data_IF_957006313894
#
_entry.id   IF_957006313894
#
_cell.length_a   1.000
_cell.length_b   1.000
_cell.length_c   1.000
_cell.angle_alpha   90.00
_cell.angle_beta   90.00
_cell.angle_gamma   90.00
#
_symmetry.space_group_name_H-M   'P 1'
#
loop_
_entity.id
_entity.type
_entity.pdbx_description
1 polymer ?
#
# COMPACT_ATOMS: atom_id res chain seq x y z
N UNK A 1 0.51 -32.07 -54.74
CA UNK A 1 -0.68 -31.77 -53.77
C UNK A 1 -0.75 -31.11 -52.73
N UNK A 2 -0.03 -29.82 -51.99
CA UNK A 2 0.05 -29.21 -51.04
C UNK A 2 -0.63 -29.58 -49.64
N UNK A 3 -0.13 -30.60 -48.88
CA UNK A 3 -0.98 -30.03 -47.15
C UNK A 3 0.17 -29.36 -46.23
N UNK A 4 0.93 -28.62 -46.73
CA UNK A 4 2.08 -28.50 -46.07
C UNK A 4 1.88 -26.75 -45.87
N UNK A 5 1.07 -26.29 -46.23
CA UNK A 5 0.90 -24.80 -46.46
C UNK A 5 -0.23 -23.89 -45.22
N UNK A 6 -1.42 -24.97 -44.74
CA UNK A 6 -2.23 -23.93 -44.01
C UNK A 6 -1.83 -24.25 -42.40
N UNK A 7 -1.04 -25.55 -41.90
CA UNK A 7 -0.97 -25.35 -41.03
C UNK A 7 0.24 -24.82 -40.34
N UNK A 8 1.28 -23.91 -40.85
CA UNK A 8 2.42 -23.35 -40.79
C UNK A 8 2.10 -21.90 -39.78
N UNK A 9 0.98 -21.25 -41.26
CA UNK A 9 0.75 -20.08 -40.71
C UNK A 9 0.45 -19.37 -40.29
N UNK A 10 -1.11 -20.57 -39.68
CA UNK A 10 -1.73 -20.47 -38.35
C UNK A 10 -0.89 -19.95 -37.02
N UNK A 11 0.01 -21.58 -36.94
CA UNK A 11 1.26 -21.41 -35.59
C UNK A 11 2.18 -20.51 -36.15
N UNK A 12 2.74 -19.68 -36.61
CA UNK A 12 3.24 -18.78 -36.70
C UNK A 12 2.61 -17.64 -36.27
N UNK A 13 1.23 -17.27 -36.84
CA UNK A 13 0.51 -15.98 -36.37
C UNK A 13 0.39 -16.18 -34.51
N UNK A 14 0.39 -17.45 -34.46
CA UNK A 14 -0.01 -17.42 -33.23
C UNK A 14 0.92 -17.29 -32.09
N UNK A 15 2.58 -17.31 -32.56
CA UNK A 15 3.44 -17.38 -32.22
C UNK A 15 3.86 -15.72 -32.27
N UNK A 16 3.59 -15.04 -33.21
CA UNK A 16 3.60 -13.71 -33.70
C UNK A 16 2.91 -13.12 -32.67
N UNK A 17 1.78 -13.15 -32.49
CA UNK A 17 1.02 -12.44 -31.38
C UNK A 17 1.20 -12.46 -29.91
N UNK A 18 1.56 -14.13 -29.49
CA UNK A 18 2.57 -14.07 -28.52
C UNK A 18 3.67 -13.81 -28.15
N UNK A 19 4.69 -13.31 -28.60
CA UNK A 19 5.80 -12.64 -29.15
C UNK A 19 5.73 -11.30 -28.99
N UNK A 20 4.54 -10.72 -29.85
CA UNK A 20 3.91 -8.66 -29.44
C UNK A 20 3.35 -8.68 -28.16
N UNK A 21 2.70 -9.59 -27.44
CA UNK A 21 2.31 -9.78 -25.44
C UNK A 21 3.25 -9.65 -25.02
N UNK A 22 4.70 -9.83 -25.44
CA UNK A 22 5.83 -10.25 -24.40
C UNK A 22 6.87 -9.16 -24.89
N UNK A 23 6.40 -8.28 -25.57
CA UNK A 23 6.90 -6.76 -26.06
C UNK A 23 5.90 -5.92 -25.39
N UNK A 24 4.99 -6.14 -24.53
CA UNK A 24 4.37 -5.39 -24.14
C UNK A 24 5.03 -4.33 -22.71
N UNK A 25 5.45 -3.18 -21.99
CA UNK A 25 6.18 -2.85 -20.87
C UNK A 25 5.10 -3.59 -19.98
N UNK A 26 5.60 -4.15 -18.66
CA UNK A 26 5.15 -4.53 -17.96
C UNK A 26 4.98 -3.04 -17.06
N UNK A 27 3.75 -3.33 -16.13
CA UNK A 27 3.64 -1.86 -15.49
C UNK A 27 4.88 -2.10 -14.57
N UNK A 28 5.69 -1.33 -13.93
CA UNK A 28 6.23 -2.00 -13.13
C UNK A 28 5.75 -1.46 -11.89
N UNK A 29 5.57 -2.82 -11.06
CA UNK A 29 4.99 -2.99 -10.03
C UNK A 29 5.47 -2.05 -8.96
N UNK A 30 5.44 -0.69 -8.33
CA UNK A 30 6.32 0.30 -7.37
C UNK A 30 5.85 -0.84 -6.46
N UNK A 31 6.59 -1.13 -5.64
CA UNK A 31 6.17 -1.41 -4.10
C UNK A 31 6.91 -0.12 -4.02
N UNK A 32 5.72 0.38 -2.61
CA UNK A 32 6.04 1.94 -2.32
C UNK A 32 7.24 1.43 -1.03
N UNK A 33 8.51 1.66 -1.29
CA UNK A 33 9.72 1.35 -0.72
C UNK A 33 9.72 2.51 -0.19
N UNK A 34 9.25 2.78 1.07
CA UNK A 34 9.29 4.23 1.95
C UNK A 34 10.01 4.87 1.81
N UNK A 35 9.86 6.18 1.32
CA UNK A 35 10.15 7.36 1.11
C UNK A 35 11.19 7.71 2.03
N UNK A 36 12.09 8.62 1.52
CA UNK A 36 13.41 8.95 3.04
C UNK A 36 12.37 10.06 3.65
N UNK A 37 12.46 10.24 4.80
CA UNK A 37 11.55 10.77 5.96
C UNK A 37 11.86 12.64 5.67
N UNK A 38 10.69 12.88 4.69
CA UNK A 38 10.51 14.72 4.06
C UNK A 38 10.66 15.59 5.44
N UNK A 39 11.25 16.44 5.38
CA UNK A 39 11.38 17.68 6.40
C UNK A 39 9.86 17.81 6.85
N UNK A 40 8.90 17.64 6.12
CA UNK A 40 7.66 17.79 6.84
C UNK A 40 7.38 16.32 7.62
N UNK A 41 8.33 15.62 8.45
CA UNK A 41 7.71 14.82 8.63
C UNK A 41 8.10 14.79 10.19
N UNK A 42 8.33 15.77 10.25
CA UNK A 42 9.27 16.24 11.84
C UNK A 42 8.70 17.67 12.09
N UNK A 43 7.98 18.21 13.42
CA UNK A 43 7.21 18.94 14.17
C UNK A 43 8.04 19.22 15.10
N UNK A 44 8.36 20.67 15.30
CA UNK A 44 8.42 21.10 16.79
C UNK A 44 7.01 21.87 17.53
N UNK A 45 6.45 21.42 18.51
CA UNK A 45 5.60 22.04 18.95
C UNK A 45 5.55 22.72 20.31
N UNK A 46 5.00 23.14 20.97
CA UNK A 46 4.96 23.63 22.59
C UNK A 46 3.98 23.00 22.70
N UNK A 47 3.69 22.06 23.82
CA UNK A 47 2.09 21.89 24.28
C UNK A 47 2.39 22.00 25.73
N UNK A 48 2.15 23.08 26.24
CA UNK A 48 2.20 23.61 27.80
C UNK A 48 3.06 23.82 28.05
N UNK A 49 3.80 23.35 29.50
CA UNK A 49 5.48 23.84 29.54
C UNK A 49 6.20 22.51 28.84
N UNK A 50 5.69 22.38 28.05
CA UNK A 50 6.81 21.20 27.38
C UNK A 50 6.85 21.61 25.96
N UNK A 51 8.44 21.83 25.24
CA UNK A 51 8.59 21.56 24.35
C UNK A 51 8.78 20.48 23.38
N UNK A 52 7.89 19.82 22.36
CA UNK A 52 7.87 18.69 22.10
C UNK A 52 8.99 18.58 20.26
N UNK A 53 9.71 17.35 20.26
CA UNK A 53 9.93 17.42 18.81
C UNK A 53 8.90 16.31 18.34
N UNK A 54 8.04 16.48 17.64
CA UNK A 54 8.31 15.07 16.74
C UNK A 54 8.18 14.76 15.46
N UNK A 55 8.42 13.52 15.01
CA UNK A 55 9.31 12.68 14.37
C UNK A 55 8.43 11.59 13.78
N UNK A 56 8.19 11.47 12.27
CA UNK A 56 7.90 10.17 12.24
C UNK A 56 8.74 9.38 11.71
N UNK A 57 8.97 8.20 12.37
CA UNK A 57 9.75 6.99 12.35
C UNK A 57 9.69 6.22 11.04
N UNK A 58 8.29 5.41 10.81
CA UNK A 58 7.98 4.53 9.58
C UNK A 58 6.36 4.89 9.92
N UNK A 59 6.10 5.37 8.44
CA UNK A 59 4.71 5.78 8.16
C UNK A 59 4.40 4.24 6.93
N UNK A 60 4.38 3.38 7.36
CA UNK A 60 3.41 2.84 6.07
C UNK A 60 1.93 3.23 5.89
N UNK A 61 1.44 4.40 5.59
CA UNK A 61 0.18 5.24 5.40
C UNK A 61 -1.00 4.25 4.58
N UNK A 62 -0.24 3.69 3.72
CA UNK A 62 -1.38 3.05 2.66
C UNK A 62 -1.85 1.63 3.31
N UNK A 63 -0.90 0.98 4.48
CA UNK A 63 -1.48 0.34 5.61
C UNK A 63 -2.29 0.48 6.72
N UNK A 64 -2.50 1.53 7.24
CA UNK A 64 -2.91 2.68 7.99
C UNK A 64 -2.34 2.80 9.14
N UNK A 65 -0.90 2.67 9.34
CA UNK A 65 -0.41 1.90 10.54
C UNK A 65 0.78 3.54 10.26
N UNK A 66 1.01 4.21 11.78
CA UNK A 66 2.02 5.15 11.35
C UNK A 66 2.56 4.94 13.23
N UNK A 67 3.88 4.85 12.87
CA UNK A 67 5.36 4.82 13.95
C UNK A 67 5.87 6.35 14.71
N UNK A 68 5.84 7.24 15.49
CA UNK A 68 6.64 8.13 15.64
C UNK A 68 6.98 8.24 17.16
N UNK A 69 8.20 9.29 17.32
CA UNK A 69 8.73 9.44 17.94
C UNK A 69 8.29 11.02 19.01
N UNK A 70 8.70 10.99 20.05
CA UNK A 70 8.45 12.03 20.32
C UNK A 70 9.86 12.60 21.52
N UNK A 71 10.49 13.83 21.29
CA UNK A 71 11.21 14.06 22.32
C UNK A 71 10.96 15.44 23.23
N UNK A 72 10.82 14.65 24.24
CA UNK A 72 9.89 15.49 25.32
C UNK A 72 11.47 16.59 26.06
N UNK A 73 11.38 17.93 26.02
CA UNK A 73 11.98 19.05 26.77
C UNK A 73 11.04 20.07 27.62
N UNK A 74 11.70 20.53 28.67
CA UNK A 74 11.02 21.76 29.00
C UNK A 74 11.53 22.86 28.28
N UNK A 75 9.84 23.52 27.91
CA UNK A 75 10.18 24.54 27.50
C UNK A 75 10.94 25.90 27.91
N UNK A 76 11.46 25.97 29.15
CA UNK A 76 11.91 27.21 29.45
C UNK A 76 13.33 26.69 29.93
N UNK A 77 13.33 25.65 29.97
CA UNK A 77 14.71 25.32 30.55
C UNK A 77 15.68 24.26 29.13
N UNK A 78 15.12 23.60 28.35
CA UNK A 78 15.83 22.63 27.28
C UNK A 78 15.91 21.58 28.29
N UNK A 79 15.71 21.22 29.44
CA UNK A 79 16.20 19.71 30.48
C UNK A 79 15.39 18.63 30.01
N UNK A 80 15.33 17.44 29.95
CA UNK A 80 14.88 16.59 29.49
C UNK A 80 13.53 15.85 30.52
N UNK A 81 12.55 15.65 30.34
CA UNK A 81 11.88 15.62 30.60
C UNK A 81 11.36 13.76 31.06
N UNK A 82 11.74 13.44 31.96
CA UNK A 82 11.97 12.07 31.74
C UNK A 82 10.45 11.45 32.54
N UNK A 83 10.04 11.71 33.20
CA UNK A 83 8.66 11.59 33.22
C UNK A 83 7.23 11.87 33.11
N UNK A 84 7.14 12.29 31.71
CA UNK A 84 6.00 12.68 30.54
C UNK A 84 5.12 11.47 30.52
N UNK A 85 4.10 11.55 30.52
CA UNK A 85 3.15 10.79 29.88
C UNK A 85 2.59 11.42 28.45
N UNK A 86 2.88 10.87 27.19
CA UNK A 86 2.53 11.39 25.90
C UNK A 86 1.10 10.20 25.82
N UNK A 87 0.07 11.15 25.27
CA UNK A 87 -0.87 10.53 24.62
C UNK A 87 -1.09 11.11 23.43
N UNK A 88 -1.79 10.68 22.21
CA UNK A 88 -1.97 10.83 20.60
C UNK A 88 -3.25 10.74 20.65
N UNK A 89 -3.68 12.12 19.99
CA UNK A 89 -5.18 11.81 19.23
C UNK A 89 -5.20 12.34 18.02
N UNK A 90 -5.51 11.51 17.17
CA UNK A 90 -5.67 11.43 15.77
C UNK A 90 -7.19 11.97 15.48
N UNK A 91 -7.36 12.52 14.25
CA UNK A 91 -8.49 12.50 13.71
C UNK A 91 -8.75 13.21 12.35
N UNK A 92 -9.95 12.37 11.56
CA UNK A 92 -10.43 12.86 10.71
C UNK A 92 -11.62 12.81 10.72
N UNK A 93 -11.84 14.61 10.02
CA UNK A 93 -12.79 15.11 10.33
C UNK A 93 -13.80 15.20 9.30
N UNK A 94 -13.74 14.58 7.89
CA UNK A 94 -14.37 14.59 7.15
C UNK A 94 -14.99 12.65 7.10
N UNK A 95 -14.12 12.02 7.19
CA UNK A 95 -14.69 10.52 7.72
C UNK A 95 -15.62 10.43 8.77
N UNK A 96 -15.27 11.18 9.94
CA UNK A 96 -15.85 11.26 11.39
C UNK A 96 -15.02 10.22 12.52
N UNK A 97 -13.88 9.72 11.93
CA UNK A 97 -12.74 8.81 12.57
C UNK A 97 -11.91 9.47 13.43
N UNK A 98 -11.56 8.63 14.54
CA UNK A 98 -10.43 9.30 15.38
C UNK A 98 -9.71 7.75 16.16
N UNK A 99 -8.44 8.46 16.53
CA UNK A 99 -8.09 7.15 17.05
C UNK A 99 -7.28 7.73 17.93
N UNK A 100 -7.07 6.72 19.22
CA UNK A 100 -6.12 7.48 20.18
C UNK A 100 -4.84 6.38 20.37
N UNK A 101 -3.48 6.85 20.80
CA UNK A 101 -2.69 6.15 21.08
C UNK A 101 -1.84 6.71 22.37
N UNK A 102 -0.80 6.32 22.89
CA UNK A 102 0.04 6.78 23.96
C UNK A 102 1.31 6.35 23.46
N UNK A 103 2.65 6.96 23.78
CA UNK A 103 3.98 7.08 23.39
C UNK A 103 4.78 6.29 24.55
N UNK A 104 5.44 5.66 24.68
CA UNK A 104 6.10 5.20 25.83
C UNK A 104 7.74 5.20 26.00
N UNK A 105 8.08 5.47 26.63
CA UNK A 105 9.75 6.19 26.98
C UNK A 105 10.43 4.86 26.59
N UNK A 106 11.76 5.52 25.45
CA UNK A 106 12.35 4.28 25.07
C UNK A 106 14.14 4.70 25.71
N UNK A 107 14.44 3.70 26.63
CA UNK A 107 16.04 3.41 26.98
C UNK A 107 16.71 3.40 25.92
N UNK A 108 18.25 4.44 26.04
CA UNK A 108 18.33 4.99 27.38
C UNK A 108 18.31 6.60 27.24
N UNK A 109 17.55 6.93 26.10
CA UNK A 109 17.06 8.65 25.86
C UNK A 109 16.42 8.94 26.78
N UNK A 110 16.50 9.64 28.12
CA UNK A 110 15.50 10.49 29.05
C UNK A 110 14.41 10.61 28.52
N UNK A 111 14.74 11.23 27.09
CA UNK A 111 13.99 12.45 26.41
C UNK A 111 13.06 11.68 25.35
N UNK A 112 13.64 10.21 25.10
CA UNK A 112 12.42 10.18 24.15
C UNK A 112 11.34 8.67 24.35
N UNK A 113 9.98 9.34 23.60
CA UNK A 113 8.93 7.95 23.63
C UNK A 113 8.55 8.19 22.16
N UNK A 114 8.36 6.78 21.83
CA UNK A 114 7.83 5.89 20.77
C UNK A 114 6.39 5.73 20.67
N UNK A 115 5.48 5.97 19.97
CA UNK A 115 3.97 5.22 19.91
C UNK A 115 3.76 4.84 18.93
N UNK A 116 2.69 4.20 18.75
CA UNK A 116 2.47 3.33 17.44
C UNK A 116 0.95 3.34 17.23
N UNK A 117 -0.04 3.72 16.31
CA UNK A 117 -1.52 3.62 16.28
C UNK A 117 -2.04 3.30 14.82
N UNK A 118 -2.97 3.15 14.75
CA UNK A 118 -3.42 2.44 13.07
C UNK A 118 -4.59 3.95 12.80
N UNK A 119 -4.56 4.36 11.66
CA UNK A 119 -5.15 4.88 11.39
C UNK A 119 -6.59 4.39 9.97
N UNK A 120 -7.67 4.58 11.03
CA UNK A 120 -8.94 3.43 10.17
C UNK A 120 -9.52 4.14 8.95
N UNK A 121 -8.93 4.77 8.30
CA UNK A 121 -9.66 5.07 6.84
C UNK A 121 -8.58 5.83 6.12
N UNK A 122 -8.85 5.93 5.10
CA UNK A 122 -8.02 6.66 4.07
C UNK A 122 -8.39 8.47 4.47
N UNK A 123 -7.45 9.44 3.35
CA UNK A 123 -7.47 10.84 3.82
C UNK A 123 -6.80 11.65 4.87
N UNK A 124 -7.00 12.93 4.93
CA UNK A 124 -6.59 13.80 5.67
C UNK A 124 -6.23 13.21 7.39
N UNK A 125 -5.87 13.51 7.93
CA UNK A 125 -5.53 12.92 9.82
C UNK A 125 -4.88 14.19 10.53
N UNK A 126 -5.44 15.13 11.25
CA UNK A 126 -5.19 15.84 12.64
C UNK A 126 -4.25 15.18 13.51
N UNK A 127 -2.70 14.84 13.75
CA UNK A 127 -2.16 14.64 14.91
C UNK A 127 -2.00 15.50 15.83
N UNK A 128 -3.08 15.53 17.00
CA UNK A 128 -2.54 15.82 18.30
C UNK A 128 -2.00 15.54 19.13
N UNK A 129 -0.85 16.06 20.04
CA UNK A 129 -0.22 15.44 21.29
C UNK A 129 -0.63 16.13 21.96
N UNK A 130 -0.46 15.45 23.54
CA UNK A 130 -0.79 16.20 24.72
C UNK A 130 -0.28 15.05 25.74
N UNK A 131 0.59 16.23 26.25
CA UNK A 131 2.14 16.25 27.69
C UNK A 131 1.49 16.37 28.66
N UNK A 132 1.56 15.50 29.59
CA UNK A 132 1.35 15.54 31.07
C UNK A 132 2.54 14.99 31.97
N UNK A 133 3.20 15.74 32.72
CA UNK A 133 4.31 15.72 33.84
C UNK A 133 4.07 16.79 34.75
N UNK A 134 5.45 15.83 35.96
CA UNK A 134 5.11 17.33 37.23
C UNK A 134 5.39 18.70 37.03
N UNK A 135 6.24 18.80 35.53
CA UNK A 135 6.10 20.68 35.19
C UNK A 135 4.39 21.27 35.06
N UNK A 136 3.32 20.54 34.43
CA UNK A 136 2.15 20.43 33.96
C UNK A 136 1.57 19.72 33.11
N UNK A 137 0.72 20.17 32.02
CA UNK A 137 -0.22 19.66 31.00
C UNK A 137 -0.18 20.30 29.87
N UNK A 138 -0.72 20.39 28.54
CA UNK A 138 -0.78 20.85 27.49
C UNK A 138 -0.53 19.90 26.47
N UNK A 139 -1.60 20.45 25.46
CA UNK A 139 -2.02 20.14 23.90
C UNK A 139 -1.47 20.27 22.97
N UNK A 140 -0.59 20.21 21.68
CA UNK A 140 -0.91 21.17 20.57
C UNK A 140 -1.60 19.94 19.55
N UNK A 141 -1.29 20.72 18.17
CA UNK A 141 -1.50 20.05 16.99
C UNK A 141 0.12 19.51 16.64
N UNK A 142 0.63 18.26 16.07
CA UNK A 142 1.41 18.47 15.96
C UNK A 142 1.90 18.19 14.11
N UNK A 143 1.18 17.67 13.35
CA UNK A 143 1.16 17.40 12.32
C UNK A 143 -0.09 16.77 11.49
N UNK A 144 -0.29 16.90 9.93
CA UNK A 144 -1.47 16.71 9.04
C UNK A 144 -0.42 15.30 8.46
N UNK A 145 -1.42 14.42 8.09
CA UNK A 145 -1.03 13.31 7.45
C UNK A 145 -1.89 12.74 6.49
N UNK A 146 -1.41 12.62 5.34
CA UNK A 146 -2.49 12.57 4.35
C UNK A 146 -2.43 10.43 4.01
N UNK A 147 -3.40 9.87 3.88
CA UNK A 147 -3.46 8.53 3.93
C UNK A 147 -4.12 8.22 2.73
N UNK A 148 -3.29 7.52 1.87
CA UNK A 148 -3.59 7.41 0.38
C UNK A 148 -4.72 6.46 0.32
N UNK A 149 -5.98 6.87 -0.67
CA UNK A 149 -6.64 5.85 -1.01
C UNK A 149 -6.05 4.63 -1.50
N UNK A 150 -6.43 3.06 -1.20
CA UNK A 150 -5.54 2.07 -2.01
C UNK A 150 -5.62 1.86 -3.22
N UNK A 151 -5.68 2.77 -4.12
CA UNK A 151 -6.43 2.21 -6.05
C UNK A 151 -5.84 0.86 -5.69
N UNK A 152 -6.68 0.13 -5.54
CA UNK A 152 -7.12 -1.55 -6.37
C UNK A 152 -7.14 -1.57 -7.60
N UNK A 153 -5.93 -0.95 -8.51
CA UNK A 153 -6.02 -1.38 -9.63
C UNK A 153 -6.41 -2.57 -10.06
N UNK A 154 -7.57 -2.77 -10.70
CA UNK A 154 -8.12 -3.80 -11.24
C UNK A 154 -7.14 -4.29 -12.57
N UNK A 155 -6.57 -3.49 -13.22
CA UNK A 155 -6.50 -4.00 -14.86
C UNK A 155 -5.59 -5.12 -15.14
N UNK A 156 -4.89 -5.57 -14.02
CA UNK A 156 -4.14 -7.27 -14.30
C UNK A 156 -5.57 -7.80 -14.57
N UNK A 157 -6.43 -7.76 -13.85
CA UNK A 157 -7.41 -8.65 -14.00
C UNK A 157 -7.92 -9.18 -15.26
N UNK A 158 -8.53 -7.92 -16.13
CA UNK A 158 -8.82 -8.05 -17.32
C UNK A 158 -8.08 -8.60 -18.19
N UNK A 159 -6.86 -8.64 -18.45
CA UNK A 159 -5.79 -8.99 -19.11
C UNK A 159 -5.36 -10.82 -18.92
N UNK A 160 -5.49 -10.79 -17.46
CA UNK A 160 -5.60 -12.28 -17.24
C UNK A 160 -6.98 -12.73 -17.41
N UNK A 161 -7.97 -12.59 -17.24
CA UNK A 161 -9.25 -12.99 -17.71
C UNK A 161 -9.64 -13.22 -19.70
N UNK A 162 -9.16 -12.41 -20.38
CA UNK A 162 -8.68 -12.54 -21.77
C UNK A 162 -7.49 -13.46 -22.16
N UNK A 163 -6.51 -13.35 -21.51
CA UNK A 163 -5.38 -14.71 -21.91
C UNK A 163 -6.55 -15.91 -21.25
N UNK A 164 -6.93 -16.22 -20.27
CA UNK A 164 -7.38 -17.32 -19.95
C UNK A 164 -8.70 -17.64 -20.72
N UNK A 165 -9.34 -16.72 -21.29
CA UNK A 165 -10.39 -17.14 -22.36
C UNK A 165 -10.18 -17.62 -23.28
N UNK A 166 -8.81 -16.93 -23.82
CA UNK A 166 -7.96 -17.30 -25.60
C UNK A 166 -7.65 -18.66 -25.06
N UNK A 167 -7.45 -18.74 -24.03
CA UNK A 167 -6.92 -20.15 -24.04
C UNK A 167 -7.74 -21.49 -23.80
N UNK A 168 -8.88 -21.05 -22.91
CA UNK A 168 -10.24 -21.78 -22.88
C UNK A 168 -10.89 -21.78 -23.99
N UNK A 169 -11.41 -21.28 -24.74
CA UNK A 169 -11.64 -21.36 -26.81
C UNK A 169 -10.87 -22.25 -27.54
N UNK A 170 -9.58 -21.93 -27.59
CA UNK A 170 -8.41 -22.90 -28.20
C UNK A 170 -8.29 -24.71 -27.30
N UNK A 171 -8.95 -25.15 -26.17
CA UNK A 171 -9.27 -26.31 -25.87
C UNK A 171 -10.55 -26.52 -26.17
N UNK A 172 -11.92 -25.49 -26.13
CA UNK A 172 -12.72 -26.28 -26.58
C UNK A 172 -12.66 -26.45 -28.09
N UNK A 173 -11.86 -25.81 -29.03
CA UNK A 173 -11.65 -26.03 -30.26
C UNK A 173 -10.64 -27.02 -31.06
N UNK A 174 -10.08 -27.64 -30.12
CA UNK A 174 -9.29 -28.52 -30.35
C UNK A 174 -10.00 -30.07 -29.78
N UNK A 175 -11.14 -30.17 -29.16
CA UNK A 175 -11.89 -30.92 -28.68
C UNK A 175 -12.54 -31.09 -29.73
N UNK A 176 -13.44 -30.30 -30.33
CA UNK A 176 -14.65 -30.24 -31.23
C UNK A 176 -13.86 -30.87 -32.36
N UNK A 177 -12.87 -30.34 -32.90
CA UNK A 177 -11.67 -30.66 -34.09
C UNK A 177 -11.44 -32.05 -33.72
N UNK A 178 -11.32 -32.67 -32.92
CA UNK A 178 -11.35 -34.32 -33.08
C UNK A 178 -12.27 -34.70 -33.14
N UNK A 179 -13.63 -34.41 -32.54
CA UNK A 179 -14.80 -35.16 -32.74
C UNK A 179 -14.81 -34.84 -34.21
N UNK A 180 -14.24 -34.32 -34.40
CA UNK A 180 -15.49 -33.71 -36.17
C UNK A 180 -14.31 -34.88 -36.67
N UNK A 181 -13.37 -35.00 -36.87
CA UNK A 181 -12.16 -35.15 -37.60
C UNK A 181 -12.44 -37.02 -37.46
N UNK A 182 -12.92 -37.60 -35.90
CA UNK A 182 -13.12 -39.17 -36.11
C UNK A 182 -14.49 -39.76 -36.01
N UNK A 183 -15.42 -38.31 -36.13
CA UNK A 183 -16.74 -38.64 -37.07
C UNK A 183 -16.73 -38.87 -38.46
N UNK A 184 -16.05 -38.24 -39.44
CA UNK A 184 -15.62 -38.39 -40.58
C UNK A 184 -14.82 -39.35 -41.30
N UNK A 185 -13.78 -40.21 -40.20
CA UNK A 185 -13.70 -41.20 -40.55
C UNK A 185 -14.20 -42.75 -40.27
N UNK A 186 -15.48 -42.84 -39.40
CA UNK A 186 -16.15 -43.58 -39.17
C UNK A 186 -17.42 -43.69 -39.99
N UNK A 187 -18.12 -42.57 -40.72
CA UNK A 187 -18.57 -42.46 -41.86
C UNK A 187 -17.84 -42.92 -43.50
N UNK A 188 -16.60 -43.04 -43.05
CA UNK A 188 -15.94 -43.70 -44.48
C UNK A 188 -15.40 -44.78 -44.39
N UNK A 189 -15.90 -45.80 -43.27
CA UNK A 189 -15.58 -46.80 -42.90
C UNK A 189 -16.65 -47.77 -43.06
N UNK A 190 -18.20 -47.39 -42.96
CA UNK A 190 -19.52 -47.94 -43.46
C UNK A 190 -20.12 -47.56 -44.70
N UNK A 191 -19.36 -47.09 -45.78
CA UNK A 191 -19.34 -46.45 -46.91
C UNK A 191 -18.74 -47.27 -47.68
#
# INVERSE_FOLDING_TARGET
MDISAIRLANISLIFFIAALLLLTPLPSVSAQSGEPVEADQVADIIAGPHAVKVVLINSNLAAGFIHMGFLVTDASTGEAVSDARVVIKAINDKEEYEGWGSAHKVPPDPRRYDGRMNLGSTGEWVINVHVSSPLGQGGATALTLEVPALNRYTEGSLVYFAVFGALMLGVVYLFWSVKRENRRKLDQEEG
#
